data_IF_011953745790
#
_entry.id   IF_011953745790
#
_cell.length_a   1.000
_cell.length_b   1.000
_cell.length_c   1.000
_cell.angle_alpha   90.00
_cell.angle_beta   90.00
_cell.angle_gamma   90.00
#
_symmetry.space_group_name_H-M   'P 1'
#
loop_
_entity.id
_entity.type
_entity.pdbx_description
1 polymer ?
#
# COMPACT_ATOMS: atom_id res chain seq x y z
N UNK A 1 -38.86 -15.85 11.21
CA UNK A 1 -37.56 -16.14 11.61
C UNK A 1 -36.29 -16.33 10.79
N UNK A 2 -36.16 -14.89 9.90
CA UNK A 2 -35.25 -15.34 9.29
C UNK A 2 -33.54 -15.58 9.72
N UNK A 3 -32.79 -16.21 8.66
CA UNK A 3 -31.50 -16.71 8.70
C UNK A 3 -30.58 -15.40 8.83
N UNK A 4 -30.42 -15.67 10.32
CA UNK A 4 -28.45 -14.66 9.86
C UNK A 4 -27.27 -15.43 9.44
N UNK A 5 -27.54 -14.79 8.00
CA UNK A 5 -26.38 -14.45 6.68
C UNK A 5 -25.04 -14.52 7.82
N UNK A 6 -24.45 -15.66 8.17
CA UNK A 6 -23.10 -15.01 8.65
C UNK A 6 -22.29 -14.53 6.58
N UNK A 7 -22.46 -13.57 7.27
CA UNK A 7 -21.64 -12.19 6.16
C UNK A 7 -20.00 -12.52 6.47
N UNK A 8 -19.38 -13.81 6.57
CA UNK A 8 -17.71 -13.48 6.54
C UNK A 8 -17.36 -13.58 5.51
N UNK A 9 -17.85 -11.90 4.80
CA UNK A 9 -16.92 -11.74 3.53
C UNK A 9 -15.48 -11.57 4.55
N UNK A 10 -15.31 -12.20 3.10
CA UNK A 10 -13.49 -12.63 2.91
C UNK A 10 -13.24 -11.01 2.20
N UNK A 11 -12.79 -10.16 3.28
CA UNK A 11 -12.76 -9.06 2.01
C UNK A 11 -11.13 -9.51 0.79
N UNK A 12 -11.84 -8.92 -0.21
CA UNK A 12 -10.90 -9.41 -1.51
C UNK A 12 -9.62 -9.27 -1.28
N UNK A 13 -8.16 -9.18 -1.73
CA UNK A 13 -6.67 -9.09 -1.57
C UNK A 13 -6.37 -7.87 -1.96
N UNK A 14 -7.31 -6.37 -3.08
CA UNK A 14 -7.20 -5.17 -3.58
C UNK A 14 -7.32 -4.28 -1.63
N UNK A 15 -8.96 -5.39 -1.32
CA UNK A 15 -9.87 -4.53 -0.46
C UNK A 15 -8.47 -4.50 1.00
N UNK A 16 -8.21 -6.31 1.20
CA UNK A 16 -7.21 -6.01 2.69
C UNK A 16 -6.31 -4.89 2.31
N UNK A 17 -5.40 -5.24 1.19
CA UNK A 17 -4.73 -4.32 0.92
C UNK A 17 -4.52 -2.58 1.12
N UNK A 18 -5.35 -2.49 0.85
CA UNK A 18 -6.42 -0.91 1.04
C UNK A 18 -6.55 -0.74 2.45
N UNK A 19 -7.02 -1.50 3.54
CA UNK A 19 -7.47 -1.47 4.56
C UNK A 19 -5.56 -1.48 5.37
N UNK A 20 -4.33 -2.12 5.41
CA UNK A 20 -3.16 -2.24 5.38
C UNK A 20 -2.80 -1.28 5.37
N UNK A 21 -2.55 -0.72 4.07
CA UNK A 21 -2.25 0.58 3.69
C UNK A 21 -2.92 1.76 4.76
N UNK A 22 -3.90 2.33 4.77
CA UNK A 22 -5.08 2.82 5.87
C UNK A 22 -3.83 3.21 7.16
N UNK A 23 -4.02 1.98 7.98
CA UNK A 23 -3.36 1.69 9.06
C UNK A 23 -2.03 1.46 9.55
N UNK A 24 -0.70 0.56 8.45
CA UNK A 24 0.03 0.58 8.69
C UNK A 24 1.26 1.30 7.59
N UNK A 25 0.67 2.14 6.56
CA UNK A 25 1.56 2.71 5.94
C UNK A 25 2.06 3.87 6.30
N UNK A 26 0.71 4.52 6.53
CA UNK A 26 0.32 5.43 7.60
C UNK A 26 1.55 5.72 8.61
N UNK A 27 1.24 4.46 9.91
CA UNK A 27 2.08 4.66 10.45
C UNK A 27 3.66 4.73 10.45
N UNK A 28 3.78 3.71 9.55
CA UNK A 28 5.07 3.06 9.37
C UNK A 28 5.96 4.51 8.51
N UNK A 29 5.17 5.37 7.69
CA UNK A 29 5.87 7.01 7.24
C UNK A 29 6.05 7.86 8.23
N UNK A 30 5.44 8.01 9.35
CA UNK A 30 5.20 8.75 10.40
C UNK A 30 6.24 8.45 11.79
N UNK A 31 6.35 6.99 12.12
CA UNK A 31 7.06 6.28 12.71
C UNK A 31 8.60 6.47 12.04
N UNK A 32 8.92 5.85 11.36
CA UNK A 32 10.19 6.27 10.55
C UNK A 32 10.56 7.90 9.89
N UNK A 33 11.81 7.88 10.75
CA UNK A 33 12.44 9.32 9.96
C UNK A 33 12.28 9.52 8.48
N UNK A 34 10.96 10.91 8.55
CA UNK A 34 10.74 11.03 7.05
C UNK A 34 12.31 11.42 6.21
N UNK A 35 12.59 10.35 6.21
CA UNK A 35 14.17 10.29 5.29
C UNK A 35 14.59 9.29 4.06
N UNK A 36 14.20 9.93 3.21
CA UNK A 36 14.14 9.77 1.25
C UNK A 36 13.60 10.21 0.61
N UNK A 37 14.71 11.23 -0.40
CA UNK A 37 13.84 11.69 -1.06
C UNK A 37 13.36 10.66 -1.83
N UNK A 38 12.02 10.85 -1.88
CA UNK A 38 11.17 10.44 -2.95
C UNK A 38 10.72 11.83 -3.91
N UNK A 39 11.40 12.96 -3.91
CA UNK A 39 11.07 14.04 -4.44
C UNK A 39 10.04 14.74 -4.49
N UNK A 40 9.34 15.48 -5.40
CA UNK A 40 8.26 16.35 -4.70
C UNK A 40 7.01 15.99 -6.06
N UNK A 41 6.29 16.11 -5.95
CA UNK A 41 5.05 16.44 -6.91
C UNK A 41 3.53 17.58 -7.06
N UNK A 42 3.92 18.34 -7.76
CA UNK A 42 3.04 19.37 -7.79
C UNK A 42 3.26 20.02 -6.57
N UNK A 43 4.64 20.75 -6.10
CA UNK A 43 5.26 21.30 -5.06
C UNK A 43 4.73 20.74 -3.57
N UNK A 44 4.51 19.88 -3.09
CA UNK A 44 4.09 18.81 -2.63
C UNK A 44 5.54 17.53 -2.07
N UNK A 45 5.85 17.16 -0.92
CA UNK A 45 6.96 16.92 -0.69
C UNK A 45 6.07 15.10 -0.62
N UNK A 46 7.08 14.39 -1.46
CA UNK A 46 6.59 12.79 -1.42
C UNK A 46 7.57 11.80 -0.94
N UNK A 47 6.83 10.82 0.18
CA UNK A 47 7.35 9.54 0.70
C UNK A 47 7.39 8.43 -0.10
N UNK A 48 8.62 7.84 0.27
CA UNK A 48 8.43 6.26 -0.39
C UNK A 48 8.25 5.08 1.29
N UNK A 49 7.27 4.65 0.56
CA UNK A 49 6.77 3.67 1.92
C UNK A 49 6.94 1.94 1.55
N UNK A 50 8.25 1.45 1.58
CA UNK A 50 8.77 -0.11 1.36
C UNK A 50 7.47 -0.73 2.29
N UNK A 51 7.19 -2.08 0.80
CA UNK A 51 6.38 -2.98 1.42
C UNK A 51 6.91 -4.77 1.64
N UNK A 52 6.29 -5.49 1.67
CA UNK A 52 6.45 -7.05 1.29
C UNK A 52 5.24 -7.77 1.10
N UNK A 53 4.89 -8.26 0.07
CA UNK A 53 3.98 -8.74 -0.49
C UNK A 53 4.56 -10.29 -0.89
N UNK A 54 3.00 -10.79 -1.33
CA UNK A 54 3.60 -12.26 -1.69
C UNK A 54 3.31 -11.98 -3.63
N UNK A 55 4.82 -12.68 -4.37
CA UNK A 55 4.83 -12.77 -5.51
C UNK A 55 3.80 -12.53 -6.19
N UNK A 56 3.07 -14.29 -5.68
CA UNK A 56 2.00 -14.82 -6.44
C UNK A 56 0.60 -14.14 -6.48
N UNK A 57 0.41 -13.99 -5.86
CA UNK A 57 -1.12 -12.91 -5.69
C UNK A 57 -1.42 -11.76 -5.22
N UNK A 58 -0.15 -10.80 -4.62
CA UNK A 58 -0.03 -9.87 -4.93
C UNK A 58 -0.92 -8.99 -3.42
N UNK A 59 -0.75 -9.96 -2.63
CA UNK A 59 -1.33 -9.71 -1.13
C UNK A 59 -0.02 -8.83 -0.27
N UNK A 60 -0.71 -7.71 0.03
CA UNK A 60 0.67 -7.39 1.16
C UNK A 60 0.77 -7.76 2.49
N UNK A 61 1.88 -8.18 3.02
CA UNK A 61 2.21 -8.64 4.32
C UNK A 61 2.16 -8.22 5.68
N UNK A 62 3.19 -7.00 5.22
CA UNK A 62 3.97 -5.68 5.93
C UNK A 62 4.59 -4.59 5.18
N UNK A 63 4.19 -3.38 6.06
CA UNK A 63 5.13 -2.41 5.60
C UNK A 63 6.19 -1.96 6.53
N UNK A 64 7.45 -2.13 6.10
CA UNK A 64 8.80 -1.78 6.95
C UNK A 64 10.10 -1.62 5.57
N UNK A 65 10.91 -1.06 6.42
CA UNK A 65 11.81 -0.63 5.78
C UNK A 65 13.25 -1.90 6.45
N UNK A 66 12.82 -2.81 7.07
CA UNK A 66 14.01 -4.13 7.65
C UNK A 66 13.82 -4.81 6.00
N UNK A 67 14.75 -5.32 6.22
CA UNK A 67 15.00 -6.69 4.94
C UNK A 67 14.66 -7.95 6.06
N UNK A 68 13.41 -8.20 4.89
CA UNK A 68 12.89 -9.64 5.32
C UNK A 68 13.34 -10.78 4.09
N UNK A 69 14.16 -12.02 4.91
CA UNK A 69 14.37 -13.05 3.52
C UNK A 69 13.43 -14.02 3.84
N UNK A 70 12.26 -14.04 2.71
CA UNK A 70 11.18 -14.79 2.71
C UNK A 70 11.22 -15.19 1.17
N UNK A 71 11.34 -16.42 0.79
CA UNK A 71 11.58 -16.58 -0.73
C UNK A 71 10.37 -16.70 -1.32
N UNK A 72 8.93 -16.27 -0.22
CA UNK A 72 7.64 -16.45 -0.90
C UNK A 72 6.96 -14.82 -0.75
N UNK A 73 7.76 -13.80 -0.53
CA UNK A 73 7.58 -12.48 -0.55
C UNK A 73 8.58 -11.90 -1.23
N UNK A 74 8.10 -11.00 -1.92
CA UNK A 74 8.79 -9.50 -2.53
C UNK A 74 8.58 -8.64 -2.20
N UNK A 75 10.10 -7.65 -2.26
CA UNK A 75 9.83 -6.46 -2.13
C UNK A 75 9.41 -4.88 -3.02
N UNK A 76 8.46 -4.16 -2.39
CA UNK A 76 7.81 -3.32 -3.10
C UNK A 76 8.08 -1.66 -2.65
N UNK A 77 7.64 -1.19 -3.21
CA UNK A 77 7.37 0.66 -2.82
C UNK A 77 6.48 1.35 -3.33
N UNK A 78 5.45 2.03 -2.33
CA UNK A 78 4.65 3.21 -3.16
C UNK A 78 5.66 4.27 -2.71
N UNK A 79 5.24 5.74 -3.46
CA UNK A 79 5.49 6.53 -4.01
C UNK A 79 4.35 7.43 -3.28
N UNK A 80 4.04 8.52 -2.40
CA UNK A 80 3.32 8.55 -2.18
C UNK A 80 3.33 10.22 -1.93
N UNK A 81 2.14 11.43 -1.95
CA UNK A 81 2.36 12.44 -1.93
C UNK A 81 2.26 12.53 -0.41
N UNK A 82 2.64 13.61 0.52
CA UNK A 82 2.28 14.49 1.60
C UNK A 82 1.80 16.06 1.38
N UNK A 83 -0.02 16.15 1.41
CA UNK A 83 -0.50 17.64 1.16
C UNK A 83 0.10 18.56 2.44
N UNK A 84 1.44 19.31 2.52
CA UNK A 84 2.03 20.37 3.29
C UNK A 84 0.43 20.98 3.64
N UNK A 85 -0.52 21.48 3.12
CA UNK A 85 -1.70 22.62 3.29
C UNK A 85 -2.50 21.41 4.55
N UNK A 86 -2.71 20.27 4.62
CA UNK A 86 -3.82 19.60 5.16
C UNK A 86 -2.57 18.70 6.16
N UNK A 87 -1.68 18.66 6.09
CA UNK A 87 -0.88 17.97 7.35
C UNK A 87 -1.04 16.19 6.92
N UNK A 88 -1.28 16.25 5.35
CA UNK A 88 -2.00 14.46 5.72
C UNK A 88 -1.54 13.53 4.02
N UNK A 89 -0.87 12.52 4.21
CA UNK A 89 -0.33 11.47 3.00
C UNK A 89 -1.96 11.71 2.38
N UNK A 90 -1.45 12.06 0.56
CA UNK A 90 -2.65 11.90 -0.17
C UNK A 90 -1.96 10.69 -0.81
N UNK A 91 -2.23 10.77 -2.23
CA UNK A 91 -2.40 10.08 -3.07
C UNK A 91 -0.96 9.49 -3.48
N UNK A 92 -0.99 7.88 -3.82
CA UNK A 92 -0.06 7.21 -4.03
C UNK A 92 0.20 7.42 -5.79
N UNK A 93 1.21 7.80 -6.79
CA UNK A 93 1.28 8.47 -7.68
C UNK A 93 2.25 7.55 -8.56
N UNK A 94 3.19 6.46 -7.59
CA UNK A 94 4.02 6.05 -8.28
C UNK A 94 4.19 4.40 -7.44
N UNK A 95 4.04 3.25 -8.04
CA UNK A 95 4.80 2.04 -7.49
C UNK A 95 6.21 1.37 -7.80
N UNK A 96 6.14 0.66 -7.48
CA UNK A 96 7.53 -0.75 -7.88
C UNK A 96 6.98 -1.74 -7.25
N UNK A 97 7.15 -3.23 -7.51
CA UNK A 97 6.76 -4.30 -7.68
C UNK A 97 8.02 -5.00 -8.39
N UNK A 98 8.38 -6.06 -7.91
CA UNK A 98 9.25 -6.84 -8.74
C UNK A 98 8.28 -7.56 -10.23
N UNK A 99 9.58 -7.63 -10.99
CA UNK A 99 8.97 -7.75 -12.46
C UNK A 99 8.74 -8.81 -12.46
N UNK A 100 9.74 -10.35 -11.88
CA UNK A 100 9.17 -11.77 -11.54
C UNK A 100 7.78 -11.76 -10.72
N UNK A 101 7.06 -10.93 -10.41
CA UNK A 101 5.74 -11.06 -9.82
C UNK A 101 4.93 -11.52 -10.98
N UNK A 102 3.99 -12.29 -10.54
CA UNK A 102 2.65 -12.68 -11.13
C UNK A 102 1.74 -11.62 -11.75
N UNK A 103 1.08 -12.26 -12.99
CA UNK A 103 0.29 -11.19 -13.83
C UNK A 103 -1.03 -10.66 -12.53
N UNK A 104 -1.46 -11.61 -11.78
CA UNK A 104 -2.52 -11.46 -10.70
C UNK A 104 -1.90 -10.61 -9.94
N UNK A 105 -0.58 -11.29 -8.98
CA UNK A 105 -0.13 -10.02 -8.11
C UNK A 105 -0.06 -8.49 -8.52
N UNK A 106 0.34 -8.16 -9.73
CA UNK A 106 0.99 -7.20 -10.78
C UNK A 106 -1.00 -6.34 -10.40
N UNK A 107 -1.66 -6.65 -11.05
CA UNK A 107 -3.33 -6.16 -11.03
C UNK A 107 -3.73 -6.00 -9.77
N UNK A 108 -3.35 -7.32 -8.60
CA UNK A 108 -3.95 -7.06 -7.12
C UNK A 108 -3.39 -5.78 -6.34
N UNK A 109 -2.35 -5.47 -6.91
CA UNK A 109 -1.77 -4.45 -6.45
C UNK A 109 -2.02 -2.53 -7.02
N UNK A 110 -2.12 -3.05 -8.61
CA UNK A 110 -2.59 -2.17 -8.98
C UNK A 110 -4.07 -1.63 -8.61
N UNK A 111 -5.06 -2.43 -8.35
CA UNK A 111 -6.49 -2.17 -8.01
C UNK A 111 -6.53 -1.82 -6.52
N UNK A 112 -5.40 -2.18 -5.64
CA UNK A 112 -4.87 -2.19 -4.17
C UNK A 112 -4.89 0.09 -4.05
N UNK A 113 -3.99 0.24 -5.34
CA UNK A 113 -3.61 1.42 -4.81
C UNK A 113 -5.08 2.43 -5.40
N UNK A 114 -5.68 1.78 -6.22
CA UNK A 114 -6.92 2.79 -6.91
C UNK A 114 -7.65 2.59 -5.89
N UNK A 115 -8.05 1.65 -4.87
CA UNK A 115 -8.74 1.51 -4.04
C UNK A 115 -8.57 2.87 -2.93
N UNK A 116 -7.15 2.72 -2.70
CA UNK A 116 -6.72 3.22 -1.53
C UNK A 116 -6.64 4.77 -1.51
N UNK A 117 -6.28 5.65 -3.68
CA UNK A 117 -6.38 6.64 -3.46
C UNK A 117 -7.64 7.40 -3.48
N UNK A 118 -8.70 5.94 -4.23
CA UNK A 118 -9.98 6.61 -4.27
C UNK A 118 -10.72 7.04 -2.29
N UNK A 119 -10.30 6.20 -2.16
CA UNK A 119 -10.61 6.03 -0.35
C UNK A 119 -10.51 7.18 0.44
N UNK A 120 -9.46 8.46 0.17
CA UNK A 120 -8.54 9.43 0.92
C UNK A 120 -8.96 10.98 -0.12
N UNK A 121 -9.70 10.92 -1.02
CA UNK A 121 -10.44 11.47 -1.97
C UNK A 121 -11.83 11.87 -1.50
N UNK A 122 -13.09 11.03 -0.55
CA UNK A 122 -13.67 11.37 -0.05
C UNK A 122 -13.48 11.37 1.62
#
# INVERSE_FOLDING_TARGET
MQLLTLVNMTNSIPQKNMEMMKREMIKNLLGESMGGNAGFHDGNPCAGANFYYNKDTGEIVVFTNEFIRRPDLHRGAFRIVFKVSSLKYDEIIEWYIDEKSSEEAKNNIERSVALFNDSIKN
#
